data_IF_444381744958
#
_entry.id   IF_444381744958
#
_cell.length_a   1.000
_cell.length_b   1.000
_cell.length_c   1.000
_cell.angle_alpha   90.00
_cell.angle_beta   90.00
_cell.angle_gamma   90.00
#
_symmetry.space_group_name_H-M   'P 1'
#
loop_
_entity.id
_entity.type
_entity.pdbx_description
1 polymer ?
#
# COMPACT_ATOMS: atom_id res chain seq x y z
N UNK A 1 -1.20 8.39 -12.74
CA UNK A 1 -2.45 8.51 -14.24
C UNK A 1 -3.92 7.73 -13.15
N UNK A 2 -3.75 6.21 -13.28
CA UNK A 2 -5.54 5.82 -12.44
C UNK A 2 -5.50 6.70 -11.33
N UNK A 3 -4.84 6.86 -10.02
CA UNK A 3 -5.21 7.90 -8.98
C UNK A 3 -6.33 9.32 -9.73
N UNK A 4 -5.66 9.74 -10.40
CA UNK A 4 -5.60 10.99 -11.07
C UNK A 4 -7.85 10.80 -11.99
N UNK A 5 -7.39 9.58 -12.35
CA UNK A 5 -8.86 9.36 -13.31
C UNK A 5 -9.69 8.44 -12.73
N UNK A 6 -9.93 7.79 -12.07
CA UNK A 6 -10.82 7.23 -10.72
C UNK A 6 -10.63 7.49 -9.52
N UNK A 7 -9.62 7.86 -8.58
CA UNK A 7 -9.97 8.10 -7.39
C UNK A 7 -9.74 10.16 -6.83
N UNK A 8 -10.25 10.26 -5.61
CA UNK A 8 -9.74 11.40 -5.04
C UNK A 8 -8.34 11.30 -4.68
N UNK A 9 -7.57 12.13 -5.84
CA UNK A 9 -5.81 12.38 -6.01
C UNK A 9 -5.78 12.99 -4.41
N UNK A 10 -6.44 13.46 -3.82
CA UNK A 10 -6.19 14.52 -2.25
C UNK A 10 -6.88 13.62 -1.15
N UNK A 11 -7.04 12.29 -1.34
CA UNK A 11 -7.77 11.11 -0.36
C UNK A 11 -6.42 10.92 0.18
N UNK A 12 -6.57 9.87 1.36
CA UNK A 12 -5.59 9.20 1.98
C UNK A 12 -5.65 7.53 1.26
N UNK A 13 -4.14 7.33 1.64
CA UNK A 13 -3.90 5.72 0.49
C UNK A 13 -3.05 4.84 1.47
N UNK A 14 -3.14 3.54 1.72
CA UNK A 14 -2.28 2.89 2.28
C UNK A 14 -1.76 1.83 1.61
N UNK A 15 -0.43 1.80 1.98
CA UNK A 15 0.16 0.27 1.60
C UNK A 15 0.38 -1.03 2.43
N UNK A 16 -0.57 -1.40 2.60
CA UNK A 16 -0.48 -2.88 2.81
C UNK A 16 0.67 -3.88 2.97
N UNK A 17 1.10 -4.14 3.85
CA UNK A 17 2.49 -5.02 3.91
C UNK A 17 3.29 -4.23 3.68
N UNK A 18 3.41 -2.49 3.61
CA UNK A 18 4.73 -2.24 2.70
C UNK A 18 6.01 -2.32 3.23
N UNK A 19 6.41 -3.08 4.25
CA UNK A 19 7.68 -3.81 3.93
C UNK A 19 8.35 -2.31 4.67
N UNK A 20 9.54 -2.34 4.02
CA UNK A 20 10.41 -0.87 4.72
C UNK A 20 10.21 -0.09 3.84
N UNK A 21 8.94 0.03 3.36
CA UNK A 21 8.40 1.63 3.11
C UNK A 21 8.66 2.00 1.74
N UNK A 22 9.36 1.98 1.17
CA UNK A 22 10.01 2.30 0.23
C UNK A 22 8.84 2.99 -0.99
N UNK A 23 7.89 2.45 -1.09
CA UNK A 23 6.91 2.44 -2.00
C UNK A 23 6.21 3.98 -1.48
N UNK A 24 5.68 3.87 -0.17
CA UNK A 24 5.13 5.10 0.48
C UNK A 24 5.71 5.94 0.55
N UNK A 25 7.42 6.30 0.52
CA UNK A 25 8.02 7.48 1.39
C UNK A 25 8.08 7.90 -0.48
N UNK A 26 8.01 6.86 -1.70
CA UNK A 26 7.82 7.66 -3.18
C UNK A 26 6.65 8.06 -3.53
N UNK A 27 5.69 7.45 -3.00
CA UNK A 27 4.40 8.09 -3.12
C UNK A 27 3.94 9.52 -2.47
N UNK A 28 4.74 9.64 -1.47
CA UNK A 28 4.68 11.08 -0.43
C UNK A 28 5.13 12.30 -1.07
N UNK A 29 6.87 11.28 -1.71
CA UNK A 29 7.64 12.60 -2.19
C UNK A 29 6.73 13.17 -3.85
N UNK A 30 6.04 12.54 -4.16
CA UNK A 30 5.48 13.18 -5.34
C UNK A 30 3.97 13.43 -5.31
N UNK A 31 3.44 13.47 -3.97
CA UNK A 31 2.50 14.23 -3.22
C UNK A 31 1.40 13.64 -2.85
N UNK A 32 1.17 11.78 -2.98
CA UNK A 32 -0.06 11.34 -2.35
C UNK A 32 0.48 11.30 -1.06
N UNK A 33 -0.54 11.28 0.15
CA UNK A 33 -1.13 11.41 0.99
C UNK A 33 -1.07 9.76 1.53
N UNK A 34 0.58 9.07 1.20
CA UNK A 34 0.14 7.26 1.55
C UNK A 34 0.52 7.34 2.84
N UNK A 35 0.32 6.30 3.50
CA UNK A 35 0.06 5.42 4.81
C UNK A 35 0.39 3.99 4.83
N UNK A 36 1.18 3.56 5.64
CA UNK A 36 1.70 2.11 5.41
C UNK A 36 1.32 1.28 7.18
N UNK A 37 0.93 0.30 6.70
CA UNK A 37 0.48 -1.43 7.92
C UNK A 37 1.06 -2.36 7.62
N UNK A 38 2.18 -2.81 8.28
CA UNK A 38 2.76 -4.14 8.23
C UNK A 38 2.78 -4.99 9.42
N UNK A 39 2.58 -6.22 9.35
CA UNK A 39 2.46 -7.06 10.78
C UNK A 39 3.90 -7.14 11.35
N UNK A 40 4.35 -7.41 10.33
CA UNK A 40 5.99 -8.32 10.43
C UNK A 40 6.99 -7.33 10.19
N UNK A 41 7.35 -6.31 9.02
CA UNK A 41 8.26 -5.44 8.93
C UNK A 41 8.25 -4.26 9.68
N UNK A 42 8.93 -4.10 9.97
CA UNK A 42 9.98 -2.63 10.41
C UNK A 42 9.75 -1.81 9.68
N UNK A 43 9.00 -0.75 9.23
CA UNK A 43 9.79 -0.01 8.02
C UNK A 43 10.77 1.57 8.24
N UNK A 44 11.52 1.34 7.36
CA UNK A 44 12.78 2.30 7.74
C UNK A 44 12.44 3.53 6.97
N UNK A 45 11.91 3.17 5.34
CA UNK A 45 11.20 4.93 4.84
C UNK A 45 10.27 5.57 5.18
N UNK A 46 9.84 5.54 5.47
CA UNK A 46 8.32 6.16 6.19
C UNK A 46 7.56 6.30 7.18
N UNK A 47 9.06 6.23 8.72
CA UNK A 47 8.25 6.05 10.12
C UNK A 47 7.29 7.44 10.24
N UNK A 48 6.17 7.19 11.29
CA UNK A 48 5.27 8.50 11.51
C UNK A 48 4.22 8.63 10.44
N UNK A 49 4.10 7.48 9.82
CA UNK A 49 2.95 7.77 8.93
C UNK A 49 2.36 6.03 8.88
N UNK A 50 2.80 5.20 9.95
CA UNK A 50 2.13 3.93 10.29
C UNK A 50 0.38 4.30 10.44
N UNK A 51 -0.73 3.30 10.30
CA UNK A 51 -1.81 2.64 10.04
C UNK A 51 -1.82 1.60 11.38
N UNK A 52 -2.20 1.81 12.83
CA UNK A 52 -2.60 0.56 13.21
C UNK A 52 -3.43 -0.61 12.93
N UNK A 53 -3.44 -1.66 13.10
CA UNK A 53 -3.94 -3.04 12.53
C UNK A 53 -5.11 -3.50 14.19
N UNK A 54 -5.94 -3.81 13.84
CA UNK A 54 -7.16 -3.77 12.55
C UNK A 54 -7.45 -2.20 11.76
N UNK A 55 -7.17 -2.37 10.43
CA UNK A 55 -7.56 -0.87 10.55
C UNK A 55 -8.76 -0.41 10.56
N UNK A 56 -8.86 0.95 10.89
CA UNK A 56 -9.93 1.34 11.76
C UNK A 56 -10.32 2.69 10.34
N UNK A 57 -9.78 3.83 10.33
CA UNK A 57 -10.20 4.61 8.70
C UNK A 57 -10.32 3.62 8.02
N UNK A 58 -10.76 4.63 6.54
CA UNK A 58 -10.87 4.52 5.44
C UNK A 58 -10.35 4.97 4.64
N UNK A 59 -9.73 4.36 3.32
CA UNK A 59 -8.46 4.94 2.07
C UNK A 59 -9.28 5.03 0.77
N UNK A 60 -8.93 6.07 0.16
CA UNK A 60 -9.24 5.87 -1.21
C UNK A 60 -8.76 5.06 -2.03
N UNK A 61 -7.82 4.66 -1.73
CA UNK A 61 -7.71 3.30 -2.38
C UNK A 61 -6.23 2.45 -1.09
N UNK A 62 -6.03 1.20 -1.09
CA UNK A 62 -5.22 0.42 -0.76
C UNK A 62 -4.25 -0.53 -1.57
N UNK A 63 -2.84 -0.40 -1.64
CA UNK A 63 -2.02 -1.15 -2.45
C UNK A 63 -1.79 -2.30 -1.23
N UNK A 64 -1.27 -3.37 -2.49
CA UNK A 64 -1.16 -4.84 -1.62
C UNK A 64 -0.11 -5.63 -2.94
N UNK A 65 1.45 -5.26 -2.73
CA UNK A 65 1.98 -5.92 -3.49
C UNK A 65 2.50 -7.07 -3.56
N UNK A 66 2.81 -7.76 -4.26
CA UNK A 66 2.89 -9.32 -4.03
C UNK A 66 2.94 -9.64 -2.25
N UNK A 67 1.76 -9.76 -1.88
CA UNK A 67 1.47 -9.98 -0.78
C UNK A 67 0.67 -11.58 -1.01
N UNK A 68 -0.43 -11.24 -1.62
CA UNK A 68 -1.00 -12.35 -0.96
C UNK A 68 -0.94 -14.01 -1.47
N UNK A 69 0.24 -13.86 -2.25
CA UNK A 69 0.39 -15.60 -2.58
C UNK A 69 1.61 -15.48 -1.06
N UNK A 70 1.74 -14.99 0.05
CA UNK A 70 2.28 -15.02 1.05
C UNK A 70 1.61 -15.78 2.18
N UNK A 71 0.23 -15.34 1.99
CA UNK A 71 -0.68 -15.35 3.65
C UNK A 71 -1.15 -16.91 3.58
N UNK A 72 -1.17 -17.10 4.93
CA UNK A 72 -1.85 -18.24 5.23
C UNK A 72 -3.30 -18.43 4.86
N UNK A 73 -3.96 -17.18 5.29
CA UNK A 73 -5.70 -16.62 5.05
C UNK A 73 -5.67 -15.43 4.33
N UNK A 74 -5.29 -16.10 2.75
CA UNK A 74 -5.83 -14.57 2.58
C UNK A 74 -7.29 -14.21 2.34
N UNK A 75 -8.06 -15.04 2.13
CA UNK A 75 -9.50 -15.07 2.46
C UNK A 75 -10.23 -13.34 3.62
N UNK A 76 -9.16 -13.71 5.39
CA UNK A 76 -9.43 -13.09 6.38
C UNK A 76 -9.02 -11.48 5.96
N UNK A 77 -7.60 -11.39 5.32
CA UNK A 77 -6.61 -9.81 5.01
C UNK A 77 -7.53 -9.48 4.13
N UNK A 78 -8.44 -10.34 2.77
CA UNK A 78 -9.35 -9.65 1.46
C UNK A 78 -10.43 -8.81 2.49
N UNK A 79 -11.16 -9.60 3.60
CA UNK A 79 -12.27 -9.18 4.32
C UNK A 79 -11.86 -7.92 5.54
N UNK A 80 -10.64 -7.84 5.68
CA UNK A 80 -10.38 -6.99 6.18
C UNK A 80 -10.05 -5.34 5.30
N UNK A 81 -9.07 -5.54 4.49
CA UNK A 81 -8.67 -4.92 3.63
C UNK A 81 -9.71 -4.07 2.90
N UNK A 82 -10.62 -4.71 2.33
CA UNK A 82 -11.66 -4.57 1.44
C UNK A 82 -13.12 -3.87 2.60
N UNK A 83 -13.07 -4.25 3.73
CA UNK A 83 -13.67 -3.25 4.87
C UNK A 83 -13.10 -1.47 4.87
N UNK A 84 -12.14 -1.15 4.55
CA UNK A 84 -10.89 -0.06 4.30
C UNK A 84 -11.50 0.39 3.48
N UNK A 85 -11.25 0.40 2.38
CA UNK A 85 -11.47 1.02 0.78
C UNK A 85 -12.51 0.16 0.16
N UNK A 86 -13.04 0.91 -1.10
CA UNK A 86 -13.41 0.81 -2.05
C UNK A 86 -12.79 0.03 -3.29
N UNK A 87 -11.41 0.71 -3.50
CA UNK A 87 -10.32 -0.05 -4.15
C UNK A 87 -8.94 -0.18 -3.78
N UNK A 88 -9.12 -1.71 -4.13
CA UNK A 88 -7.14 -2.64 -3.91
C UNK A 88 -6.86 -2.43 -5.11
N UNK A 89 -5.81 -2.00 -4.90
CA UNK A 89 -4.72 -2.01 -6.01
C UNK A 89 -3.95 -3.51 -5.26
N UNK A 90 -3.63 -4.33 -6.02
CA UNK A 90 -2.66 -5.64 -5.67
C UNK A 90 -2.03 -5.93 -7.23
N UNK A 91 -1.03 -6.65 -6.64
CA UNK A 91 0.24 -7.38 -7.64
C UNK A 91 0.10 -9.27 -6.71
N UNK A 92 0.16 -9.78 -7.68
CA UNK A 92 0.22 -11.26 -7.70
C UNK A 92 0.40 -12.02 -9.31
N UNK A 93 1.25 -12.44 -10.09
CA UNK A 93 1.53 -13.00 -11.20
C UNK A 93 0.38 -14.50 -10.76
N UNK A 94 -0.52 -14.32 -11.71
CA UNK A 94 -1.41 -15.34 -12.29
C UNK A 94 -0.78 -16.24 -12.59
N UNK A 95 -1.58 -17.72 -12.19
CA UNK A 95 -1.12 -18.89 -12.56
C UNK A 95 -1.70 -19.25 -13.86
N UNK A 96 -0.35 -19.66 -14.62
CA UNK A 96 -0.82 -19.76 -16.43
C UNK A 96 -2.17 -21.05 -16.62
N UNK A 97 -3.00 -21.35 -17.05
CA UNK A 97 -3.60 -22.23 -17.91
C UNK A 97 -2.83 -22.49 -19.45
N UNK A 98 -2.70 -24.19 -19.21
CA UNK A 98 -2.58 -25.18 -18.20
C UNK A 98 -1.73 -24.38 -16.89
N UNK A 99 -1.67 -24.68 -15.69
CA UNK A 99 -0.40 -25.28 -14.65
C UNK A 99 0.64 -25.78 -15.11
N UNK A 100 1.80 -24.82 -14.91
CA UNK A 100 2.96 -25.39 -15.75
C UNK A 100 3.67 -26.13 -14.44
N UNK A 101 4.69 -27.11 -15.16
CA UNK A 101 5.65 -28.18 -14.33
C UNK A 101 5.88 -26.78 -13.65
N UNK A 102 6.67 -27.59 -11.95
CA UNK A 102 7.27 -26.92 -11.17
C UNK A 102 8.55 -26.27 -11.81
N UNK A 103 9.23 -26.92 -12.62
CA UNK A 103 10.60 -26.13 -12.95
C UNK A 103 10.36 -25.25 -13.97
N UNK A 104 8.62 -24.72 -14.26
CA UNK A 104 8.89 -24.09 -15.63
C UNK A 104 8.38 -22.73 -15.61
N UNK A 105 7.75 -22.69 -14.17
CA UNK A 105 7.52 -21.23 -13.29
C UNK A 105 7.86 -20.69 -12.57
N UNK A 106 8.87 -19.88 -12.38
CA UNK A 106 9.51 -19.03 -11.44
C UNK A 106 9.46 -19.22 -10.29
N UNK A 107 8.01 -18.00 -10.40
CA UNK A 107 7.22 -17.66 -9.42
C UNK A 107 6.60 -19.04 -8.25
N UNK A 108 6.68 -20.34 -8.40
CA UNK A 108 6.49 -21.38 -7.27
C UNK A 108 7.53 -21.56 -6.48
N UNK A 109 8.41 -20.57 -6.90
CA UNK A 109 9.45 -20.13 -5.32
C UNK A 109 10.28 -21.19 -4.73
N UNK A 110 10.43 -22.53 -5.16
CA UNK A 110 10.69 -23.51 -4.80
C UNK A 110 11.99 -23.74 -4.05
N UNK A 111 12.94 -22.79 -4.39
CA UNK A 111 14.19 -22.42 -3.07
C UNK A 111 13.91 -21.61 -1.92
N UNK A 112 12.93 -20.88 -1.94
CA UNK A 112 12.38 -20.09 -0.74
C UNK A 112 11.18 -20.52 0.21
N UNK A 113 9.96 -20.75 -0.75
CA UNK A 113 9.06 -21.90 -0.01
C UNK A 113 8.09 -20.72 0.12
N UNK A 114 8.35 -19.03 -0.19
CA UNK A 114 7.59 -18.06 0.38
C UNK A 114 6.38 -18.36 -0.23
N UNK A 115 6.00 -18.63 -1.69
CA UNK A 115 4.63 -18.19 -2.21
C UNK A 115 4.20 -19.82 -1.93
N UNK A 116 2.57 -19.49 -1.09
CA UNK A 116 1.93 -20.84 -0.50
C UNK A 116 0.37 -20.66 -1.25
N UNK A 117 0.41 -19.88 -1.83
CA UNK A 117 -0.92 -19.67 -2.61
C UNK A 117 -0.85 -19.25 -3.97
N UNK A 118 -1.68 -19.18 -5.12
CA UNK A 118 -1.70 -19.35 -6.57
C UNK A 118 -2.88 -18.69 -7.10
N UNK A 119 -3.24 -17.67 -7.64
CA UNK A 119 -4.39 -16.87 -8.20
C UNK A 119 -4.52 -17.48 -9.67
N UNK A 120 -5.55 -17.49 -9.98
CA UNK A 120 -6.32 -17.34 -11.22
C UNK A 120 -6.59 -16.10 -11.54
N UNK A 121 -7.08 -15.52 -12.64
CA UNK A 121 -8.38 -14.82 -13.19
C UNK A 121 -9.32 -14.80 -12.05
N UNK A 122 -10.49 -16.03 -12.48
CA UNK A 122 -11.17 -16.62 -11.68
C UNK A 122 -11.65 -16.50 -10.75
N UNK A 123 -10.16 -17.01 -9.98
CA UNK A 123 -10.08 -17.04 -8.61
C UNK A 123 -9.99 -15.59 -8.00
N UNK A 124 -9.35 -13.88 -8.73
CA UNK A 124 -9.75 -13.12 -8.45
C UNK A 124 -10.88 -12.44 -8.47
N UNK A 125 -11.88 -12.25 -9.49
CA UNK A 125 -12.78 -12.22 -9.62
C UNK A 125 -14.12 -13.21 -8.89
N UNK A 126 -13.28 -14.63 -8.47
CA UNK A 126 -14.89 -15.11 -7.00
C UNK A 126 -14.43 -14.45 -5.85
N UNK A 127 -13.10 -13.93 -5.72
CA UNK A 127 -12.96 -12.90 -4.38
C UNK A 127 -13.84 -11.56 -4.32
N UNK A 128 -13.23 -10.61 -5.33
CA UNK A 128 -14.22 -9.66 -5.76
C UNK A 128 -15.79 -10.07 -5.84
N UNK A 129 -16.64 -11.01 -6.61
CA UNK A 129 -17.90 -11.12 -6.17
C UNK A 129 -18.09 -11.52 -4.78
N UNK A 130 -17.59 -12.20 -4.21
CA UNK A 130 -17.96 -12.75 -2.65
C UNK A 130 -17.94 -11.08 -2.04
N UNK A 131 -17.17 -10.09 -2.01
CA UNK A 131 -17.09 -8.94 -2.02
C UNK A 131 -17.89 -7.53 -1.85
N UNK A 132 -18.32 -8.05 -3.01
CA UNK A 132 -18.88 -7.00 -3.65
C UNK A 132 -18.43 -5.68 -4.65
N UNK A 133 -17.21 -6.54 -5.48
CA UNK A 133 -15.97 -5.98 -6.09
C UNK A 133 -15.95 -6.74 -7.43
N UNK A 134 -15.95 -5.54 -8.69
CA UNK A 134 -15.16 -6.25 -10.03
C UNK A 134 -13.88 -6.03 -9.75
N UNK A 135 -13.52 -7.40 -10.07
CA UNK A 135 -11.75 -7.56 -10.80
C UNK A 135 -11.69 -6.66 -11.60
N UNK A 136 -10.79 -6.18 -12.41
CA UNK A 136 -9.67 -5.69 -13.00
C UNK A 136 -8.59 -6.57 -13.22
N UNK A 137 -7.82 -6.69 -14.33
CA UNK A 137 -6.51 -7.12 -14.42
C UNK A 137 -6.22 -7.12 -15.40
N UNK A 138 -4.72 -6.93 -15.86
CA UNK A 138 -3.63 -6.44 -16.76
C UNK A 138 -3.82 -8.14 -17.47
N UNK A 139 -4.52 -9.20 -17.03
CA UNK A 139 -4.26 -10.72 -17.44
C UNK A 139 -2.84 -10.95 -16.62
N UNK A 140 -1.84 -10.69 -16.43
CA UNK A 140 -0.47 -10.89 -15.63
C UNK A 140 0.15 -11.02 -14.76
N UNK A 141 -0.40 -9.78 -13.97
CA UNK A 141 0.44 -9.58 -12.32
C UNK A 141 -0.38 -8.22 -11.60
N UNK A 142 -1.06 -7.32 -12.83
CA UNK A 142 -1.39 -6.00 -11.89
C UNK A 142 -2.96 -6.49 -11.93
N UNK A 143 -3.54 -6.14 -10.73
CA UNK A 143 -5.19 -5.83 -10.37
C UNK A 143 -5.54 -5.06 -9.69
N UNK A 144 -7.02 -4.93 -9.82
CA UNK A 144 -7.95 -4.03 -9.76
C UNK A 144 -8.85 -4.50 -9.07
N UNK A 145 -9.11 -4.71 -7.70
CA UNK A 145 -11.24 -4.34 -6.80
C UNK A 145 -11.20 -3.48 -6.84
N UNK A 146 -12.92 -3.28 -7.59
CA UNK A 146 -13.30 -2.04 -7.36
C UNK A 146 -14.52 -2.06 -7.43
N UNK A 147 -15.06 -1.60 -6.04
CA UNK A 147 -16.47 -1.54 -6.15
C UNK A 147 -17.47 -0.98 -6.49
N UNK A 148 -17.16 0.03 -7.25
CA UNK A 148 -17.61 0.77 -8.39
C UNK A 148 -17.48 0.55 -9.59
N UNK A 149 -18.24 0.30 -10.46
CA UNK A 149 -18.44 -0.40 -11.92
C UNK A 149 -17.49 0.35 -12.31
N UNK A 150 -16.08 0.06 -13.29
CA UNK A 150 -15.17 0.88 -14.14
C UNK A 150 -16.13 0.24 -15.54
N UNK A 151 -16.72 1.89 -15.96
CA UNK A 151 -17.39 1.36 -17.47
C UNK A 151 -16.63 0.86 -18.92
N UNK A 152 -16.82 0.24 -19.94
CA UNK A 152 -16.02 -0.38 -20.45
C UNK A 152 -14.94 0.51 -21.33
N UNK A 153 -15.15 1.47 -21.59
CA UNK A 153 -14.53 2.91 -22.54
C UNK A 153 -13.83 3.46 -21.47
N UNK A 154 -13.66 3.37 -19.78
CA UNK A 154 -13.33 3.90 -18.98
C UNK A 154 -11.60 2.79 -18.53
N UNK A 155 -11.70 1.25 -19.19
CA UNK A 155 -11.26 0.35 -18.97
C UNK A 155 -9.97 0.57 -20.37
N UNK A 156 -10.20 0.80 -21.86
CA UNK A 156 -9.65 0.63 -22.98
C UNK A 156 -8.82 2.08 -22.96
N UNK A 157 -8.86 2.87 -21.57
CA UNK A 157 -8.16 4.35 -21.71
C UNK A 157 -6.91 3.42 -20.14
N UNK A 158 -7.14 2.75 -19.77
CA UNK A 158 -6.31 2.19 -18.75
C UNK A 158 -5.25 1.28 -19.37
N UNK A 159 -5.59 0.67 -20.72
CA UNK A 159 -4.87 -0.64 -21.30
C UNK A 159 -4.30 0.16 -22.79
N UNK A 160 -4.45 1.52 -23.33
CA UNK A 160 -4.11 2.32 -23.95
C UNK A 160 -2.56 3.25 -23.58
N UNK A 161 -2.23 2.65 -22.72
CA UNK A 161 -1.34 3.38 -21.81
C UNK A 161 0.55 2.89 -22.20
N UNK A 162 0.46 2.33 -22.63
CA UNK A 162 1.95 2.31 -23.58
C UNK A 162 2.41 3.91 -24.19
N UNK A 163 1.54 4.64 -24.15
CA UNK A 163 1.30 6.02 -24.34
C UNK A 163 2.81 6.59 -23.22
N UNK A 164 2.88 5.74 -22.16
CA UNK A 164 3.55 6.61 -21.38
C UNK A 164 4.64 7.35 -20.63
N UNK A 165 5.37 7.89 -21.61
CA UNK A 165 6.41 8.24 -22.01
C UNK A 165 5.65 10.36 -22.05
N UNK A 166 4.58 10.46 -22.28
CA UNK A 166 4.79 12.02 -22.50
C UNK A 166 3.32 12.20 -21.72
N UNK A 167 2.71 12.07 -20.31
CA UNK A 167 2.22 13.13 -19.79
C UNK A 167 2.50 12.74 -18.26
N UNK A 168 3.96 12.81 -17.88
CA UNK A 168 4.43 13.37 -16.59
C UNK A 168 4.48 14.61 -15.92
N UNK A 169 3.94 15.61 -17.33
CA UNK A 169 4.05 16.76 -17.08
C UNK A 169 3.33 17.64 -16.61
N UNK A 170 1.96 17.31 -16.93
CA UNK A 170 0.91 18.70 -16.92
C UNK A 170 -0.09 18.60 -15.31
N UNK A 171 0.58 18.18 -13.83
CA UNK A 171 0.24 17.80 -12.80
C UNK A 171 1.78 17.59 -11.56
N UNK A 172 2.21 17.95 -11.83
CA UNK A 172 2.99 17.87 -10.81
C UNK A 172 2.53 18.48 -8.88
N UNK A 173 1.68 17.53 -8.77
CA UNK A 173 1.69 17.72 -7.03
C UNK A 173 2.91 17.88 -6.59
N UNK A 174 2.37 19.31 -5.27
CA UNK A 174 3.78 19.27 -4.17
C UNK A 174 3.72 18.53 -3.58
N UNK A 175 5.27 18.05 -3.50
CA UNK A 175 6.09 17.03 -2.67
C UNK A 175 5.50 17.02 -1.10
N UNK A 176 5.42 16.28 -0.61
CA UNK A 176 5.08 15.75 0.86
C UNK A 176 6.14 16.04 1.74
N UNK A 177 7.30 15.57 0.82
CA UNK A 177 8.84 15.95 2.04
C UNK A 177 8.83 16.83 3.06
N UNK A 178 8.73 18.04 2.26
CA UNK A 178 8.80 19.45 3.53
C UNK A 178 7.74 18.84 4.63
N UNK A 179 6.27 18.79 4.49
CA UNK A 179 6.01 19.16 5.53
C UNK A 179 5.92 17.76 6.01
N UNK A 180 6.37 16.95 5.89
CA UNK A 180 6.64 15.42 6.73
C UNK A 180 7.86 15.54 7.36
N UNK A 181 9.02 16.13 6.83
CA UNK A 181 9.90 16.50 7.88
C UNK A 181 9.12 17.51 8.94
N UNK A 182 8.54 18.49 8.98
CA UNK A 182 8.11 19.22 9.76
C UNK A 182 7.20 18.32 10.94
N UNK A 183 6.65 18.00 10.33
CA UNK A 183 5.45 16.99 11.25
C UNK A 183 6.43 16.17 12.20
N UNK A 184 7.40 15.09 11.41
CA UNK A 184 8.69 14.63 12.48
C UNK A 184 8.81 14.89 13.27
N UNK A 185 9.36 16.17 13.05
CA UNK A 185 10.35 17.01 14.03
C UNK A 185 9.27 17.58 15.20
N UNK A 186 7.70 18.11 14.81
CA UNK A 186 7.01 18.09 15.81
C UNK A 186 6.20 17.03 16.99
N UNK A 187 6.58 15.77 16.51
CA UNK A 187 6.18 14.52 17.09
C UNK A 187 7.43 14.76 18.37
N UNK A 188 8.74 14.28 17.47
CA UNK A 188 10.21 14.12 18.14
C UNK A 188 9.65 15.27 19.40
N UNK A 189 9.48 16.58 19.10
CA UNK A 189 9.68 17.58 20.09
C UNK A 189 8.91 17.69 21.08
N UNK A 190 7.42 16.89 20.91
CA UNK A 190 6.30 16.37 22.10
C UNK A 190 6.81 15.30 22.85
N UNK A 191 7.72 14.25 22.27
CA UNK A 191 7.65 13.34 22.66
C UNK A 191 9.19 13.63 23.73
N UNK A 192 10.15 14.61 23.14
CA UNK A 192 11.17 14.78 24.25
C UNK A 192 10.82 16.23 25.17
N UNK A 193 9.28 16.66 24.93
CA UNK A 193 8.84 17.38 26.25
C UNK A 193 8.27 16.65 27.23
N UNK A 194 7.82 15.42 27.18
CA UNK A 194 7.53 14.62 28.21
C UNK A 194 8.63 13.97 28.98
N UNK A 195 9.83 13.80 28.53
CA UNK A 195 10.93 13.60 29.81
C UNK A 195 11.20 14.34 30.38
N UNK A 196 11.18 15.90 30.38
CA UNK A 196 11.95 17.32 30.64
C UNK A 196 11.34 17.09 32.28
N UNK A 197 10.47 16.54 33.25
CA UNK A 197 9.76 16.75 34.25
C UNK A 197 10.58 16.17 35.25
N UNK A 198 11.98 15.74 35.19
CA UNK A 198 12.78 15.33 36.18
C UNK A 198 13.79 15.75 36.59
N UNK A 199 14.68 16.94 36.21
CA UNK A 199 16.17 17.59 36.63
C UNK A 199 15.50 18.49 38.27
N UNK A 200 15.68 18.37 39.10
CA UNK A 200 15.10 19.28 40.38
C UNK A 200 16.71 19.62 40.67
N UNK A 201 17.37 20.68 40.20
CA UNK A 201 18.48 21.45 40.56
C UNK A 201 18.94 20.87 42.04
N UNK A 202 20.27 20.09 42.04
CA UNK A 202 21.05 20.14 43.15
C UNK A 202 21.26 21.75 43.53
N UNK A 203 21.19 22.49 44.29
CA UNK A 203 22.02 23.61 44.63
C UNK A 203 23.11 22.88 46.29
N UNK A 204 24.50 22.68 45.53
CA UNK A 204 25.43 22.65 46.39
C UNK A 204 26.18 23.76 46.93
N UNK A 205 25.51 24.13 47.95
CA UNK A 205 26.42 24.85 48.99
C UNK A 205 27.42 23.97 50.00
N UNK A 206 28.29 24.55 49.42
CA UNK A 206 29.64 24.33 51.16
C UNK A 206 30.93 24.91 49.98
N UNK A 207 31.05 26.48 50.54
CA UNK A 207 32.36 26.64 51.96
C UNK A 207 32.80 25.28 52.09
N UNK A 208 34.21 25.97 51.48
CA UNK A 208 35.42 26.22 52.51
C UNK A 208 36.23 26.34 51.84
#
# INVERSE_FOLDING_TARGET
>A
MFIELFLNPAGRFLDYAAGYGLFVRLMRDIGYDFHWADKYCQNLFARGFEEPLPLTDRFAAVTAFEVFEHLPDPMGEFAEILKATDCLILSTSLLPAPAPPLEHWPYYGLEHGQHISFYTLESLKSVGQQFGFQCISDGEAFHVLMRRPITPRLLKRIDNVWWQRWISRTRQRASLTGSDNTEIVRRLSVLGAGDGATLKAGKNSSRV
#
